data_IF_786006908977
#
_entry.id   IF_786006908977
#
_cell.length_a   1.000
_cell.length_b   1.000
_cell.length_c   1.000
_cell.angle_alpha   90.00
_cell.angle_beta   90.00
_cell.angle_gamma   90.00
#
_symmetry.space_group_name_H-M   'P 1'
#
loop_
_entity.id
_entity.type
_entity.pdbx_description
1 polymer ?
#
# COMPACT_ATOMS: atom_id res chain seq x y z
N UNK A 1 6.25 -12.81 17.93
CA UNK A 1 6.58 -11.86 15.98
C UNK A 1 6.10 -12.89 14.81
N UNK A 2 5.19 -13.23 15.07
CA UNK A 2 4.73 -13.97 13.97
C UNK A 2 3.85 -13.22 13.04
N UNK A 3 4.49 -12.06 12.37
CA UNK A 3 4.22 -11.10 12.01
C UNK A 3 4.56 -10.55 10.18
N UNK A 4 3.44 -10.57 9.39
CA UNK A 4 3.30 -10.00 8.32
C UNK A 4 3.18 -11.20 6.97
N UNK A 5 3.05 -12.40 7.48
CA UNK A 5 2.99 -13.59 6.59
C UNK A 5 1.74 -14.17 6.44
N UNK A 6 0.41 -13.40 5.64
CA UNK A 6 -0.78 -14.37 5.26
C UNK A 6 -0.67 -15.61 4.88
N UNK A 7 -0.63 -16.55 5.69
CA UNK A 7 -0.28 -17.95 5.21
C UNK A 7 -0.78 -18.50 3.93
N UNK A 8 -1.82 -17.70 3.28
CA UNK A 8 -2.39 -17.39 1.66
C UNK A 8 -1.47 -17.42 1.25
N UNK A 9 -0.53 -16.24 1.22
CA UNK A 9 0.37 -15.96 0.31
C UNK A 9 1.67 -16.14 0.05
N UNK A 10 2.12 -17.07 1.08
CA UNK A 10 3.27 -17.99 1.30
C UNK A 10 3.31 -19.36 0.50
N UNK A 11 2.10 -19.61 0.50
CA UNK A 11 2.05 -21.27 -0.46
C UNK A 11 1.90 -20.77 -1.55
N UNK A 12 1.39 -19.83 -2.35
CA UNK A 12 1.17 -20.01 -3.37
C UNK A 12 2.52 -19.69 -4.28
N UNK A 13 2.66 -20.02 -5.36
CA UNK A 13 4.02 -20.52 -6.57
C UNK A 13 3.90 -19.12 -7.02
N UNK A 14 3.15 -18.41 -7.23
CA UNK A 14 2.02 -17.36 -7.78
C UNK A 14 3.17 -16.04 -8.10
N UNK A 15 3.93 -14.70 -8.88
CA UNK A 15 4.78 -14.12 -8.61
C UNK A 15 3.30 -12.99 -8.38
N UNK A 16 4.28 -12.22 -7.48
CA UNK A 16 3.45 -10.82 -7.00
C UNK A 16 2.98 -10.27 -8.24
N UNK A 17 3.22 -9.87 -8.76
CA UNK A 17 2.73 -9.22 -9.99
C UNK A 17 1.70 -9.83 -10.64
N UNK A 18 2.07 -11.22 -10.82
CA UNK A 18 0.38 -11.74 -11.17
C UNK A 18 -0.96 -11.33 -10.20
N UNK A 19 -0.52 -11.99 -8.96
CA UNK A 19 -1.62 -11.30 -8.18
C UNK A 19 -2.05 -10.08 -7.91
N UNK A 20 -1.06 -9.17 -8.18
CA UNK A 20 -1.75 -7.49 -8.27
C UNK A 20 -2.44 -7.11 -9.34
N UNK A 21 -1.95 -8.18 -10.60
CA UNK A 21 -2.72 -7.77 -11.35
C UNK A 21 -3.64 -8.39 -11.81
N UNK A 22 -4.31 -9.49 -11.08
CA UNK A 22 -5.42 -10.14 -10.90
C UNK A 22 -6.38 -9.14 -9.82
N UNK A 23 -5.64 -8.59 -9.43
CA UNK A 23 -6.18 -7.44 -7.67
C UNK A 23 -7.25 -6.28 -8.85
N UNK A 24 -6.44 -6.06 -9.90
CA UNK A 24 -7.06 -4.72 -10.55
C UNK A 24 -8.80 -4.83 -11.32
N UNK A 25 -8.37 -6.64 -11.78
CA UNK A 25 -9.91 -6.81 -12.41
C UNK A 25 -10.99 -7.03 -11.06
N UNK A 26 -10.57 -7.93 -10.12
CA UNK A 26 -11.13 -8.66 -9.01
C UNK A 26 -11.60 -7.73 -7.75
N UNK A 27 -10.62 -7.04 -7.90
CA UNK A 27 -10.69 -5.87 -6.70
C UNK A 27 -11.04 -6.10 -5.19
N UNK A 28 -10.20 -7.40 -4.91
CA UNK A 28 -10.31 -8.15 -3.67
C UNK A 28 -9.46 -7.43 -2.74
N UNK A 29 -8.79 -6.97 -2.56
CA UNK A 29 -7.96 -5.60 -1.68
C UNK A 29 -7.82 -4.50 -1.95
N UNK A 30 -7.74 -3.51 -1.13
CA UNK A 30 -7.59 -2.73 -1.12
C UNK A 30 -5.89 -2.55 -1.63
N UNK A 31 -5.81 -1.92 -2.35
CA UNK A 31 -3.73 -1.57 -2.94
C UNK A 31 -3.29 0.38 -2.63
N UNK A 32 -2.53 0.59 -1.83
CA UNK A 32 -1.82 1.51 -1.17
C UNK A 32 -0.55 1.75 -1.78
N UNK A 33 -0.33 2.61 -1.95
CA UNK A 33 1.19 2.75 -2.61
C UNK A 33 1.51 4.46 -1.45
N UNK A 34 2.96 4.12 -0.81
CA UNK A 34 3.76 4.53 0.21
C UNK A 34 4.49 6.08 -0.42
N UNK A 35 4.89 5.96 -1.92
CA UNK A 35 5.97 6.97 -2.11
C UNK A 35 4.86 7.80 -2.27
N UNK A 36 5.38 8.78 -2.72
CA UNK A 36 5.40 10.84 -2.92
C UNK A 36 4.37 10.89 -3.77
N UNK A 37 3.03 11.81 -3.47
CA UNK A 37 1.92 11.97 -4.75
C UNK A 37 2.77 12.40 -5.84
N UNK A 38 3.80 12.82 -5.71
CA UNK A 38 4.48 12.94 -7.60
C UNK A 38 4.88 12.17 -8.24
N UNK A 39 5.35 11.03 -7.38
CA UNK A 39 5.43 10.05 -8.08
C UNK A 39 4.51 8.91 -8.58
N UNK A 40 3.62 9.29 -7.66
CA UNK A 40 2.38 8.48 -7.88
C UNK A 40 1.82 8.31 -9.00
N UNK A 41 1.84 10.32 -8.71
CA UNK A 41 1.08 10.44 -10.10
C UNK A 41 1.41 10.80 -11.58
N UNK A 42 3.20 10.48 -11.44
CA UNK A 42 3.95 10.38 -12.70
C UNK A 42 4.29 11.86 -12.68
N UNK A 43 4.27 12.71 -11.78
CA UNK A 43 5.15 14.20 -12.31
C UNK A 43 6.42 14.07 -11.44
N UNK A 44 6.96 13.37 -10.99
CA UNK A 44 8.16 12.67 -10.69
C UNK A 44 8.78 12.04 -10.85
N UNK A 45 10.16 11.96 -11.65
CA UNK A 45 10.23 10.19 -12.35
C UNK A 45 10.70 9.72 -11.08
N UNK A 46 10.93 7.91 -11.24
CA UNK A 46 11.18 7.51 -10.20
C UNK A 46 12.95 7.20 -10.03
N UNK A 47 13.72 7.21 -9.09
CA UNK A 47 15.25 7.35 -8.79
C UNK A 47 15.76 6.52 -9.88
N UNK A 48 15.24 5.20 -9.85
CA UNK A 48 15.99 4.30 -11.06
C UNK A 48 15.98 4.69 -12.09
N UNK A 49 16.66 4.12 -12.92
CA UNK A 49 16.97 4.66 -14.73
C UNK A 49 15.69 3.66 -15.23
N UNK A 50 15.11 3.76 -16.33
CA UNK A 50 14.02 2.82 -16.82
C UNK A 50 12.98 2.63 -16.53
N UNK A 51 12.24 2.90 -14.91
CA UNK A 51 11.47 2.63 -14.59
C UNK A 51 10.10 3.45 -14.86
N UNK A 52 9.25 2.81 -15.57
CA UNK A 52 8.10 4.11 -16.07
C UNK A 52 7.48 4.97 -14.86
N UNK A 53 6.83 6.05 -15.00
CA UNK A 53 6.23 7.11 -14.00
C UNK A 53 4.84 6.56 -13.70
N UNK A 54 4.04 6.90 -12.83
CA UNK A 54 2.62 6.81 -12.24
C UNK A 54 2.93 5.85 -11.44
N UNK A 55 1.80 5.02 -11.25
CA UNK A 55 0.76 3.91 -10.71
C UNK A 55 0.57 2.71 -10.89
N UNK A 56 0.06 1.53 -9.99
CA UNK A 56 -0.56 0.55 -9.94
C UNK A 56 -1.96 0.90 -10.51
N UNK A 57 -2.65 0.41 -11.56
CA UNK A 57 -3.84 0.84 -11.51
C UNK A 57 -5.45 0.63 -10.37
N UNK A 58 -5.87 1.61 -10.16
CA UNK A 58 -7.15 1.03 -8.59
C UNK A 58 -6.58 1.62 -8.11
N UNK A 59 -4.92 1.57 -7.58
CA UNK A 59 -4.45 1.72 -6.28
C UNK A 59 -4.79 3.34 -5.91
N UNK A 60 -4.53 3.13 -4.34
CA UNK A 60 -4.07 4.78 -3.65
C UNK A 60 -3.40 5.04 -3.19
N UNK A 61 -2.63 6.66 -2.91
CA UNK A 61 -1.76 6.93 -2.70
C UNK A 61 -1.78 7.49 -0.96
N UNK A 62 -0.71 7.15 0.06
CA UNK A 62 -0.79 7.62 1.24
C UNK A 62 0.52 7.47 1.45
N UNK A 63 1.84 8.82 0.93
CA UNK A 63 2.83 9.05 1.32
C UNK A 63 2.64 8.46 2.83
N UNK A 64 3.86 7.75 3.12
CA UNK A 64 4.45 7.09 4.04
C UNK A 64 4.86 8.39 5.31
N UNK A 65 5.93 9.39 4.58
CA UNK A 65 5.96 10.35 5.67
C UNK A 65 4.82 11.28 6.47
N UNK A 66 3.56 11.43 5.94
CA UNK A 66 2.18 11.37 6.61
C UNK A 66 1.93 10.85 7.63
N UNK A 67 2.61 9.38 8.06
CA UNK A 67 2.61 8.60 9.28
C UNK A 67 3.22 8.94 10.05
N UNK A 68 4.01 10.02 9.49
CA UNK A 68 5.27 10.27 10.69
C UNK A 68 5.53 11.58 11.66
N UNK A 69 5.49 11.50 12.79
CA UNK A 69 5.87 13.13 12.89
C UNK A 69 6.98 13.77 12.75
N UNK A 70 7.38 14.60 13.58
CA UNK A 70 8.46 15.54 13.30
C UNK A 70 10.03 14.87 13.43
N UNK A 71 9.87 13.98 14.78
CA UNK A 71 10.99 13.23 15.29
C UNK A 71 11.06 12.02 14.32
N UNK A 72 10.24 11.50 13.21
CA UNK A 72 10.07 10.40 12.47
C UNK A 72 9.77 8.91 13.37
N UNK A 73 8.51 9.27 14.02
CA UNK A 73 7.74 7.97 14.86
C UNK A 73 6.69 8.15 14.42
N UNK A 74 6.23 7.29 14.17
CA UNK A 74 4.74 6.90 14.12
C UNK A 74 3.59 8.13 14.40
N UNK A 75 2.65 8.61 14.10
CA UNK A 75 1.59 9.59 14.87
C UNK A 75 1.11 8.83 15.69
N UNK A 76 0.27 9.29 16.68
CA UNK A 76 -0.50 8.55 17.70
C UNK A 76 -1.72 8.00 16.33
N UNK A 77 -2.44 6.86 17.49
CA UNK A 77 -3.73 6.16 16.79
C UNK A 77 -4.70 7.14 15.82
N UNK A 78 -5.02 8.36 16.67
CA UNK A 78 -6.13 9.01 16.37
C UNK A 78 -5.98 9.74 15.21
N UNK A 79 -4.49 10.11 14.91
CA UNK A 79 -4.14 10.70 14.00
C UNK A 79 -3.93 9.88 12.46
N UNK A 80 -3.07 8.66 13.15
CA UNK A 80 -3.26 7.83 12.05
C UNK A 80 -4.87 7.45 11.41
N UNK A 81 -5.59 7.26 11.94
CA UNK A 81 -7.02 7.33 11.73
C UNK A 81 -7.44 8.43 11.04
N UNK A 82 -7.47 9.48 10.86
CA UNK A 82 -7.89 10.63 10.27
C UNK A 82 -6.85 10.42 8.99
N UNK A 83 -5.30 10.25 8.73
CA UNK A 83 -4.82 10.11 7.61
C UNK A 83 -5.14 8.60 6.46
N UNK A 84 -5.71 7.79 6.99
CA UNK A 84 -6.19 6.61 6.25
C UNK A 84 -7.53 6.72 5.88
N UNK A 85 -8.46 7.29 6.43
CA UNK A 85 -10.05 7.81 6.61
C UNK A 85 -9.91 8.95 5.35
N UNK A 86 -9.27 9.94 4.93
CA UNK A 86 -8.91 10.54 4.37
C UNK A 86 -9.01 10.45 2.72
N UNK A 87 -8.49 9.00 2.94
CA UNK A 87 -8.33 8.38 1.07
C UNK A 87 -9.17 7.37 1.32
N UNK A 88 -10.31 7.25 2.09
CA UNK A 88 -11.64 6.60 2.41
C UNK A 88 -11.00 4.71 2.07
N UNK A 89 -9.93 5.16 2.81
CA UNK A 89 -9.35 3.34 3.19
C UNK A 89 -10.07 3.15 4.29
N UNK A 90 -10.56 4.21 5.05
CA UNK A 90 -11.07 3.16 6.93
C UNK A 90 -12.93 4.23 7.35
N UNK A 91 -13.77 2.76 7.09
CA UNK A 91 -15.33 3.56 8.02
C UNK A 91 -14.94 3.89 8.94
N UNK A 92 -14.55 5.25 10.17
CA UNK A 92 -14.24 5.01 11.11
C UNK A 92 -15.70 4.99 11.72
N UNK A 93 -16.93 4.73 11.17
CA UNK A 93 -18.25 4.63 11.77
C UNK A 93 -18.73 3.50 12.68
N UNK A 94 -17.51 2.20 12.73
CA UNK A 94 -17.98 0.75 13.23
C UNK A 94 -16.50 0.95 14.67
N UNK A 95 -16.01 2.48 14.86
CA UNK A 95 -15.00 2.06 15.75
C UNK A 95 -15.30 1.54 17.19
N UNK A 96 -16.32 1.60 17.23
CA UNK A 96 -16.91 0.95 19.25
C UNK A 96 -17.01 -0.67 19.01
N UNK A 97 -16.95 -1.13 17.50
CA UNK A 97 -17.54 -2.51 17.33
C UNK A 97 -15.52 -2.97 16.89
N UNK A 98 -14.55 -2.21 16.43
CA UNK A 98 -13.36 -3.36 15.85
C UNK A 98 -13.34 -2.07 14.29
N UNK A 99 -12.56 -1.80 13.82
CA UNK A 99 -12.25 -1.32 12.19
C UNK A 99 -12.51 -2.80 11.45
N UNK A 100 -13.70 -2.65 11.08
CA UNK A 100 -13.86 -3.26 9.92
C UNK A 100 -13.38 -2.79 8.62
N UNK A 101 -12.12 -2.53 8.00
CA UNK A 101 -11.67 -2.78 6.90
C UNK A 101 -12.23 -3.74 6.39
N UNK A 102 -13.26 -3.93 5.23
CA UNK A 102 -13.89 -5.12 5.10
C UNK A 102 -13.50 -6.15 4.15
N UNK A 103 -12.04 -5.02 3.29
CA UNK A 103 -11.12 -5.67 2.12
C UNK A 103 -9.90 -6.06 3.01
N UNK A 104 -8.72 -7.25 2.50
CA UNK A 104 -7.93 -6.85 3.26
C UNK A 104 -6.86 -5.85 2.46
N UNK A 105 -5.88 -5.41 2.72
CA UNK A 105 -5.00 -4.81 2.11
C UNK A 105 -3.59 -4.93 1.74
N UNK A 106 -2.85 -4.69 0.35
CA UNK A 106 -1.82 -4.94 -0.62
C UNK A 106 -1.25 -3.54 -0.01
N UNK A 107 0.09 -3.00 0.57
CA UNK A 107 0.38 -1.91 0.45
C UNK A 107 2.04 -2.47 -0.61
N UNK A 108 2.54 -1.21 -1.08
CA UNK A 108 3.55 -1.23 -1.74
C UNK A 108 4.13 0.32 -1.69
N UNK A 109 5.52 0.39 -1.96
CA UNK A 109 6.47 1.81 -2.28
C UNK A 109 7.11 1.75 -3.73
N UNK A 110 8.12 2.44 -3.35
CA UNK A 110 9.38 1.55 -4.39
C UNK A 110 10.02 0.25 -4.91
N UNK A 111 10.28 -0.21 -3.36
CA UNK A 111 11.04 -1.45 -3.43
C UNK A 111 10.66 -2.02 -2.08
N UNK A 112 9.30 -1.90 -1.78
CA UNK A 112 9.28 -3.17 -0.33
C UNK A 112 9.24 -2.35 0.46
N UNK A 113 9.98 -1.17 0.92
CA UNK A 113 10.52 -0.96 2.21
C UNK A 113 9.31 0.11 2.94
N UNK A 114 9.31 0.96 2.63
CA UNK A 114 8.53 1.90 3.11
C UNK A 114 6.90 1.64 3.18
N UNK A 115 6.44 0.91 2.52
CA UNK A 115 5.62 0.25 2.49
C UNK A 115 5.02 -0.56 3.65
N UNK A 116 6.12 -0.93 4.34
CA UNK A 116 6.07 -1.86 5.79
C UNK A 116 5.56 -0.43 7.08
N UNK A 117 5.66 1.18 6.75
CA UNK A 117 5.69 1.88 7.35
C UNK A 117 3.86 1.72 7.40
N UNK A 118 3.12 1.89 6.42
CA UNK A 118 1.71 1.63 6.12
C UNK A 118 1.58 0.45 7.01
N UNK A 119 2.04 -0.89 6.43
CA UNK A 119 1.45 -1.57 7.22
C UNK A 119 1.27 -2.18 8.69
N UNK A 120 2.61 -1.30 9.20
CA UNK A 120 2.50 -0.91 10.92
C UNK A 120 1.34 0.23 11.49
N UNK A 121 1.57 0.88 10.74
CA UNK A 121 0.16 1.78 10.83
C UNK A 121 -0.83 1.05 10.93
N UNK A 122 -1.60 0.65 9.68
CA UNK A 122 -2.69 -0.32 9.97
C UNK A 122 -2.88 -1.28 10.85
N UNK A 123 -1.45 -1.71 11.15
CA UNK A 123 -1.25 -2.74 12.34
C UNK A 123 -1.63 -2.28 13.89
N UNK A 124 -1.42 -0.73 13.69
CA UNK A 124 -1.65 -0.22 15.18
C UNK A 124 -3.18 0.09 14.86
N UNK A 125 -3.93 0.07 14.26
CA UNK A 125 -5.23 0.25 14.25
C UNK A 125 -6.34 -0.85 14.32
N UNK A 126 -5.43 -2.31 14.35
CA UNK A 126 -5.95 -3.54 14.61
C UNK A 126 -6.42 -4.17 13.11
N UNK A 127 -5.87 -3.65 12.15
CA UNK A 127 -6.05 -4.34 10.80
C UNK A 127 -4.94 -5.40 10.63
N UNK A 128 -4.63 -6.55 10.81
CA UNK A 128 -4.14 -7.85 10.31
C UNK A 128 -3.94 -8.26 9.38
N UNK A 129 -4.42 -8.18 8.38
CA UNK A 129 -4.58 -8.68 7.06
C UNK A 129 -3.77 -7.65 5.96
N UNK A 130 -3.03 -7.23 6.27
CA UNK A 130 -2.51 -6.45 5.52
C UNK A 130 -1.17 -7.29 4.50
N UNK A 131 -0.71 -7.26 4.04
CA UNK A 131 0.07 -7.76 2.79
C UNK A 131 1.21 -6.54 2.37
N UNK A 132 2.59 -6.95 1.92
CA UNK A 132 3.33 -6.29 1.81
C UNK A 132 4.00 -6.64 0.11
N UNK A 133 3.80 -6.01 -1.19
CA UNK A 133 4.41 -6.28 -1.93
C UNK A 133 5.96 -6.15 -1.84
N UNK A 134 6.22 -6.90 -2.01
CA UNK A 134 8.10 -6.60 -1.66
C UNK A 134 8.57 -6.42 -3.24
N UNK A 135 8.11 -6.54 -4.32
CA UNK A 135 8.33 -6.25 -6.03
C UNK A 135 8.09 -4.97 -6.28
N UNK A 136 7.25 -4.12 -5.51
CA UNK A 136 6.52 -3.10 -5.29
C UNK A 136 6.82 -2.64 -6.92
N UNK A 137 6.81 -0.92 -6.97
CA UNK A 137 7.04 -0.59 -7.68
C UNK A 137 8.11 -0.77 -8.78
N UNK A 138 9.07 -1.40 -8.41
CA UNK A 138 10.20 -1.31 -9.40
C UNK A 138 10.04 -2.55 -10.13
N UNK A 139 9.34 -3.40 -9.35
CA UNK A 139 9.06 -5.25 -10.46
C UNK A 139 7.65 -4.53 -11.58
N UNK A 140 6.99 -3.60 -10.77
CA UNK A 140 5.54 -3.15 -11.75
C UNK A 140 6.00 -2.63 -12.92
N UNK A 141 6.54 -1.08 -12.67
CA UNK A 141 6.97 -0.15 -13.81
C UNK A 141 8.20 -0.39 -14.38
N UNK A 142 8.81 -1.71 -13.85
CA UNK A 142 10.03 -2.38 -15.21
C UNK A 142 9.35 -3.01 -16.44
N UNK A 143 8.49 -4.01 -15.95
CA UNK A 143 7.59 -4.60 -16.64
C UNK A 143 6.99 -3.92 -17.46
N UNK A 144 7.15 -4.33 -19.14
CA UNK A 144 6.25 -3.51 -20.07
C UNK A 144 4.97 -3.68 -20.62
N UNK A 145 4.48 -5.11 -19.43
CA UNK A 145 3.27 -5.39 -19.60
C UNK A 145 2.32 -5.52 -18.70
N UNK A 146 2.84 -4.99 -17.83
CA UNK A 146 1.84 -4.30 -16.75
C UNK A 146 1.03 -2.88 -16.56
N UNK A 147 -0.05 -2.95 -16.74
CA UNK A 147 -1.10 -1.53 -17.05
C UNK A 147 -0.16 -0.51 -15.57
N UNK A 148 -0.65 1.04 -16.10
CA UNK A 148 0.13 1.86 -15.67
C UNK A 148 -0.84 2.82 -15.42
N UNK A 149 -1.52 3.20 -14.41
CA UNK A 149 -2.26 4.37 -14.88
C UNK A 149 -1.41 6.02 -14.05
N UNK A 150 -1.39 7.27 -14.21
CA UNK A 150 -1.02 8.88 -14.21
C UNK A 150 -2.40 9.47 -13.75
N UNK A 151 -2.23 10.36 -12.73
CA UNK A 151 -3.19 11.64 -12.30
C UNK A 151 -3.00 12.99 -12.87
#
# INVERSE_FOLDING_TARGET
MEFLLDKSCIHSSIPWSKKVKSNIEDRTHEHIDARSKARFDGAAPEPRKGIKSGHVPGSKCIPFAQLLDSSQTLLPVDELKKRFDQEGLVDLTQFYTGISLESPVVTSCGTGVTACILALGLHRLGKSDVAVYDGSWTEWGANPETPVDSS
#
